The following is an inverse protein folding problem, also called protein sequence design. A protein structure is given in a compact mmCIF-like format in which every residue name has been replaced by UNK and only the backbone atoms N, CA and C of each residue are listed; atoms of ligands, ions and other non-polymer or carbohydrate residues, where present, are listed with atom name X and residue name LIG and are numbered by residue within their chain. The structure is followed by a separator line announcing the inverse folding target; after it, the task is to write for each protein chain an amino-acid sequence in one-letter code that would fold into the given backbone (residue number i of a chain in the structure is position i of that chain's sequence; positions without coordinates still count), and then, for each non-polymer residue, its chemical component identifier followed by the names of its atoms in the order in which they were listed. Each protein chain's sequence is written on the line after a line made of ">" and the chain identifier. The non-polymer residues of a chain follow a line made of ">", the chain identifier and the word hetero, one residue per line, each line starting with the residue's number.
data_IF_490301766296
#
_entry.id   IF_490301766296
#
_cell.length_a   1.000
_cell.length_b   1.000
_cell.length_c   1.000
_cell.angle_alpha   90.00
_cell.angle_beta   90.00
_cell.angle_gamma   90.00
#
_symmetry.space_group_name_H-M   'P 1'
#
loop_
_entity.id
_entity.type
_entity.pdbx_description
1 polymer ?
#
# COMPACT_ATOMS: atom_id res chain seq x y z
N UNK A 1 0.06 17.29 9.18
CA UNK A 1 -0.31 16.79 7.65
C UNK A 1 -0.84 15.70 7.74
N UNK A 2 -1.86 15.40 7.54
CA UNK A 2 -2.11 13.38 7.45
C UNK A 2 -1.64 12.99 6.15
N UNK A 3 -1.27 12.03 6.38
CA UNK A 3 -0.19 10.89 5.92
C UNK A 3 -1.37 10.21 4.88
N UNK A 4 -0.78 10.08 3.47
CA UNK A 4 -1.95 9.85 2.25
C UNK A 4 -1.05 8.77 1.55
N UNK A 5 -2.05 8.07 0.53
CA UNK A 5 -1.46 7.70 -0.20
C UNK A 5 -2.15 7.70 -1.52
N UNK A 6 -1.51 8.51 -2.55
CA UNK A 6 -2.35 9.00 -3.84
C UNK A 6 -2.27 7.85 -4.77
N UNK A 7 -2.74 8.04 -6.18
CA UNK A 7 -2.49 7.95 -7.28
C UNK A 7 -1.91 6.06 -7.63
N UNK A 8 -2.88 5.11 -7.30
CA UNK A 8 -2.34 4.22 -7.53
C UNK A 8 -2.91 3.55 -9.00
N UNK A 9 -1.80 3.06 -9.13
CA UNK A 9 -2.06 2.38 -10.68
C UNK A 9 -0.93 1.02 -10.69
N UNK A 10 -2.24 -0.06 -11.51
CA UNK A 10 -1.82 -1.85 -11.97
C UNK A 10 -1.47 -1.56 -13.18
N UNK A 11 -0.38 -2.08 -13.18
CA UNK A 11 0.04 -2.30 -14.54
C UNK A 11 1.13 -3.84 -14.81
N UNK A 12 0.84 -4.95 -15.28
CA UNK A 12 2.22 -5.91 -15.71
C UNK A 12 2.52 -6.29 -13.99
N UNK A 13 1.34 -6.54 -13.44
CA UNK A 13 1.28 -7.05 -11.73
C UNK A 13 2.13 -5.94 -11.21
N UNK A 14 2.28 -5.11 -11.13
CA UNK A 14 3.27 -3.85 -10.43
C UNK A 14 2.13 -2.73 -10.21
N UNK A 15 2.04 -2.32 -8.94
CA UNK A 15 0.91 -1.64 -8.43
C UNK A 15 2.41 -0.56 -8.04
N UNK A 16 1.98 0.86 -8.78
CA UNK A 16 2.52 2.25 -8.51
C UNK A 16 1.49 3.21 -7.30
N UNK A 17 2.45 3.89 -6.73
CA UNK A 17 1.15 4.50 -5.89
C UNK A 17 2.21 5.32 -5.50
N UNK A 18 1.68 6.93 -5.37
CA UNK A 18 2.61 7.97 -4.72
C UNK A 18 2.17 8.12 -3.01
N UNK A 19 3.21 8.67 -2.26
CA UNK A 19 2.52 8.90 -0.93
C UNK A 19 2.86 10.19 -0.73
N UNK A 20 2.11 10.92 0.63
CA UNK A 20 2.71 12.00 1.18
C UNK A 20 2.42 11.89 2.73
N UNK A 21 3.80 12.01 3.29
CA UNK A 21 4.06 12.29 4.91
C UNK A 21 3.72 11.00 5.90
N UNK A 22 4.39 9.70 5.03
CA UNK A 22 4.64 9.14 5.52
C UNK A 22 5.74 8.94 6.98
N UNK A 23 6.17 8.48 7.86
CA UNK A 23 7.15 8.80 8.91
C UNK A 23 7.71 6.82 8.62
N UNK A 24 9.24 7.43 8.70
CA UNK A 24 10.00 6.50 8.68
C UNK A 24 9.30 4.92 9.29
N UNK A 25 9.55 3.65 9.09
CA UNK A 25 8.98 2.32 9.28
C UNK A 25 8.06 2.22 9.31
N UNK A 26 7.31 3.18 8.75
CA UNK A 26 5.59 2.87 7.97
C UNK A 26 5.76 1.85 6.98
N UNK A 27 4.77 0.86 7.24
CA UNK A 27 4.77 -0.14 6.30
C UNK A 27 3.38 0.25 5.28
N UNK A 28 3.71 -0.13 4.32
CA UNK A 28 2.50 -0.46 3.45
C UNK A 28 2.08 -1.88 3.07
N UNK A 29 0.99 -2.36 2.78
CA UNK A 29 0.47 -3.45 3.06
C UNK A 29 -0.56 -3.44 1.93
N UNK A 30 -1.04 -4.74 1.35
CA UNK A 30 -2.09 -5.24 0.49
C UNK A 30 -3.26 -5.40 1.01
N UNK A 31 -4.42 -4.60 1.00
CA UNK A 31 -5.53 -5.14 1.52
C UNK A 31 -7.09 -5.76 1.35
N UNK A 32 -6.97 -7.13 0.91
CA UNK A 32 -8.27 -7.28 0.17
C UNK A 32 -9.49 -6.91 1.02
N UNK A 33 -9.76 -6.11 -0.18
CA UNK A 33 -11.47 -5.19 0.67
C UNK A 33 -12.69 -5.82 0.38
N UNK A 34 -12.77 -7.05 -0.06
CA UNK A 34 -13.69 -7.99 0.41
C UNK A 34 -14.28 -9.12 1.54
N UNK A 35 -12.10 -9.71 2.10
CA UNK A 35 -12.53 -10.31 3.07
C UNK A 35 -12.24 -9.60 4.64
N UNK A 36 -11.55 -8.01 4.11
CA UNK A 36 -10.70 -7.66 5.04
C UNK A 36 -9.29 -8.43 5.37
N UNK A 37 -9.25 -9.31 4.42
CA UNK A 37 -7.73 -9.74 5.02
C UNK A 37 -6.59 -9.12 4.83
N UNK A 38 -5.87 -8.84 5.65
CA UNK A 38 -4.42 -8.11 5.47
C UNK A 38 -3.46 -9.07 5.01
N UNK A 39 -2.71 -9.16 3.86
CA UNK A 39 -1.89 -10.12 3.53
C UNK A 39 -0.55 -9.84 3.83
N UNK A 40 0.04 -10.54 3.94
CA UNK A 40 1.50 -10.64 4.92
C UNK A 40 2.33 -10.21 3.80
N UNK A 41 2.32 -10.42 2.36
CA UNK A 41 3.63 -9.71 1.24
C UNK A 41 2.77 -9.67 0.33
N UNK A 42 2.91 -8.52 -0.56
CA UNK A 42 4.74 -7.83 -0.46
C UNK A 42 4.23 -6.41 0.96
N UNK A 43 4.96 -6.08 1.64
CA UNK A 43 5.41 -5.37 2.35
C UNK A 43 6.42 -4.71 2.25
N UNK A 44 5.88 -2.85 2.29
CA UNK A 44 7.14 -2.10 1.70
C UNK A 44 6.95 -1.25 3.28
N UNK A 45 8.53 -0.68 3.68
CA UNK A 45 8.95 -0.42 4.43
C UNK A 45 9.23 1.05 4.11
N UNK A 46 9.31 2.41 4.70
CA UNK A 46 9.37 3.72 4.21
C UNK A 46 10.61 3.64 5.34
N UNK A 47 11.76 3.71 3.96
CA UNK A 47 13.12 4.08 4.62
C UNK A 47 13.65 5.13 4.94
N UNK A 48 13.24 6.33 4.52
CA UNK A 48 13.57 7.72 4.46
C UNK A 48 12.06 8.85 4.56
N UNK A 49 12.24 9.63 5.83
CA UNK A 49 11.50 10.51 6.03
C UNK A 49 11.17 12.23 5.35
N UNK A 50 10.83 11.41 3.50
CA UNK A 50 10.64 12.02 2.62
C UNK A 50 9.10 12.58 2.90
N UNK A 51 9.24 14.06 2.54
CA UNK A 51 7.13 14.74 2.32
C UNK A 51 6.56 13.82 1.28
N UNK A 52 7.35 13.75 0.79
CA UNK A 52 6.44 12.62 -1.09
C UNK A 52 7.29 11.91 -1.23
N UNK A 53 6.53 10.78 -1.47
CA UNK A 53 7.63 9.61 -2.68
C UNK A 53 6.78 8.61 -3.43
N UNK A 54 7.35 7.91 -4.16
CA UNK A 54 6.71 7.00 -4.66
C UNK A 54 7.15 5.48 -4.42
N UNK A 55 5.93 4.79 -4.52
CA UNK A 55 6.14 2.87 -4.22
C UNK A 55 5.82 2.32 -5.05
N UNK A 56 6.45 1.26 -5.80
CA UNK A 56 6.06 -0.22 -6.63
C UNK A 56 6.34 -1.18 -5.83
N UNK A 57 5.48 -2.19 -5.55
CA UNK A 57 5.02 -3.12 -5.23
C UNK A 57 4.49 -3.92 -5.90
N UNK A 58 5.34 -5.45 -6.48
CA UNK A 58 5.14 -6.42 -7.39
C UNK A 58 3.95 -7.60 -6.24
N UNK A 59 3.19 -7.41 -7.12
CA UNK A 59 1.79 -8.67 -6.51
C UNK A 59 2.41 -9.87 -6.81
N UNK A 60 2.09 -10.89 -5.35
CA UNK A 60 2.31 -12.38 -5.44
C UNK A 60 1.54 -13.25 -6.51
N UNK A 61 2.62 -14.03 -7.23
CA UNK A 61 2.22 -15.03 -8.06
C UNK A 61 0.51 -15.25 -7.55
N UNK A 62 0.26 -15.87 -6.39
CA UNK A 62 -1.05 -16.44 -5.96
C UNK A 62 -1.99 -15.12 -5.63
N UNK A 63 -1.95 -14.23 -6.36
CA UNK A 63 -2.84 -13.21 -5.59
C UNK A 63 -4.20 -13.66 -6.49
N UNK A 64 -5.55 -13.73 -5.52
CA UNK A 64 -6.62 -13.64 -6.51
C UNK A 64 -6.99 -12.68 -7.15
N UNK A 65 -7.77 -12.61 -7.78
CA UNK A 65 -8.91 -11.76 -8.48
C UNK A 65 -9.52 -11.27 -7.83
N UNK A 66 -9.37 -9.45 -7.40
CA UNK A 66 -10.94 -9.04 -6.89
C UNK A 66 -10.07 -7.39 -6.47
N UNK A 67 -11.06 -6.88 -5.49
CA UNK A 67 -10.94 -5.23 -5.14
C UNK A 67 -10.02 -5.43 -3.92
N UNK A 68 -8.66 -4.55 -3.99
CA UNK A 68 -7.89 -4.21 -2.94
C UNK A 68 -7.45 -2.74 -2.99
N UNK A 69 -7.01 -2.88 -2.15
CA UNK A 69 -6.19 -1.40 -1.51
C UNK A 69 -5.24 -1.43 -0.33
N UNK A 70 -4.30 -0.24 -0.81
CA UNK A 70 -3.11 -0.27 -0.43
C UNK A 70 -3.12 0.44 1.58
N UNK A 71 -2.87 -0.47 2.13
CA UNK A 71 -2.87 0.25 3.62
C UNK A 71 -1.47 0.52 4.79
N UNK A 72 -1.20 2.10 5.16
CA UNK A 72 0.11 2.08 5.45
C UNK A 72 -0.39 2.39 7.00
N UNK A 73 0.75 1.09 7.64
CA UNK A 73 0.93 1.81 9.28
C UNK A 73 1.68 1.90 9.47
N UNK A 74 1.68 3.11 10.95
CA UNK A 74 2.82 3.43 11.54
C UNK A 74 3.68 2.52 11.95
N UNK A 75 4.82 3.26 12.35
CA UNK A 75 5.79 2.13 13.17
C UNK A 75 5.51 1.56 14.36
N UNK A 76 3.92 1.43 15.15
CA UNK A 76 3.49 0.78 16.39
C UNK A 76 2.49 0.06 15.59
N UNK A 77 2.25 -0.17 14.31
CA UNK A 77 1.27 -1.19 13.06
C UNK A 77 -0.40 -0.16 13.22
N UNK A 78 -0.42 0.71 13.57
CA UNK A 78 -1.52 1.39 13.44
C UNK A 78 -1.96 2.28 12.06
N UNK A 79 -2.70 2.34 11.77
CA UNK A 79 -3.42 2.69 10.71
C UNK A 79 -3.30 4.32 10.22
N UNK A 80 -2.60 4.55 9.24
CA UNK A 80 -1.68 5.91 9.20
C UNK A 80 -2.43 6.26 8.19
N UNK A 81 -2.73 5.89 6.91
CA UNK A 81 -3.37 6.14 5.53
C UNK A 81 -3.78 4.81 4.55
N UNK A 82 -4.89 4.93 3.57
CA UNK A 82 -4.82 3.53 2.74
C UNK A 82 -5.41 4.55 1.34
N UNK A 83 -4.94 3.67 0.14
CA UNK A 83 -5.39 4.43 -0.74
C UNK A 83 -6.75 4.14 -1.57
N UNK A 84 -6.99 4.37 -2.41
CA UNK A 84 -8.31 4.08 -3.42
C UNK A 84 -8.41 2.33 -3.64
N UNK A 85 -9.77 2.28 -4.01
CA UNK A 85 -9.62 0.72 -4.57
C UNK A 85 -8.89 0.20 -5.58
N UNK A 86 -8.39 -0.83 -6.01
CA UNK A 86 -8.06 -1.37 -7.78
C UNK A 86 -8.35 -2.86 -7.79
N UNK A 87 -8.50 -2.79 -8.46
CA UNK A 87 -9.00 -4.37 -9.10
C UNK A 87 -7.67 -5.03 -9.73
N UNK A 88 -7.51 -6.29 -9.14
CA UNK A 88 -6.84 -7.22 -9.78
C UNK A 88 -7.43 -8.42 -10.48
N UNK A 89 -7.19 -8.59 -11.76
CA UNK A 89 -7.86 -9.99 -12.71
C UNK A 89 -7.29 -10.60 -12.57
#
# INVERSE_FOLDING_TARGET
>A
MKPAINFVELENCIISATYRNLMVKAKVVLVNKTSGEQLPDPVTTIASPMPSGSLRIRLPVSIKPGAYYLKALNGHGEHAAQSVEFFVT
#
